data_IF_707242050898
#
_entry.id   IF_707242050898
#
_cell.length_a   1.000
_cell.length_b   1.000
_cell.length_c   1.000
_cell.angle_alpha   90.00
_cell.angle_beta   90.00
_cell.angle_gamma   90.00
#
_symmetry.space_group_name_H-M   'P 1'
#
loop_
_entity.id
_entity.type
_entity.pdbx_description
1 polymer ?
#
# COMPACT_ATOMS: atom_id res chain seq x y z
N UNK A 1 29.45 -15.07 -9.37
CA UNK A 1 28.31 -13.92 -8.99
C UNK A 1 27.00 -14.94 -8.94
N UNK A 2 26.33 -14.63 -8.08
CA UNK A 2 24.88 -15.14 -7.74
C UNK A 2 24.64 -14.78 -6.53
N UNK A 3 23.88 -14.60 -6.11
CA UNK A 3 22.69 -14.49 -5.34
C UNK A 3 21.58 -15.02 -5.68
N UNK A 4 21.01 -15.81 -4.49
CA UNK A 4 19.44 -15.76 -5.38
C UNK A 4 18.58 -15.19 -5.39
N UNK A 5 18.64 -14.97 -6.99
CA UNK A 5 17.86 -13.50 -7.61
C UNK A 5 16.10 -13.40 -7.14
N UNK A 6 15.78 -12.43 -6.78
CA UNK A 6 14.75 -12.26 -6.43
C UNK A 6 13.27 -12.42 -7.40
N UNK A 7 12.24 -13.36 -7.42
CA UNK A 7 11.72 -13.47 -8.11
C UNK A 7 9.81 -13.09 -7.82
N UNK A 8 10.10 -11.92 -8.58
CA UNK A 8 8.79 -11.17 -8.02
C UNK A 8 7.47 -11.32 -8.43
N UNK A 9 7.69 -12.37 -10.10
CA UNK A 9 6.38 -13.23 -10.42
C UNK A 9 5.97 -14.34 -8.83
N UNK A 10 6.96 -15.54 -8.78
CA UNK A 10 6.57 -16.79 -8.12
C UNK A 10 5.99 -15.48 -6.19
N UNK A 11 6.94 -14.51 -5.84
CA UNK A 11 6.56 -13.73 -4.57
C UNK A 11 4.96 -14.06 -4.89
N UNK A 12 4.72 -12.21 -5.61
CA UNK A 12 3.71 -12.12 -5.83
C UNK A 12 2.56 -13.30 -5.82
N UNK A 13 2.28 -14.33 -6.56
CA UNK A 13 1.20 -15.12 -7.05
C UNK A 13 0.97 -15.50 -5.63
N UNK A 14 1.87 -15.70 -5.09
CA UNK A 14 1.47 -16.18 -3.10
C UNK A 14 1.14 -14.70 -2.52
N UNK A 15 1.36 -13.72 -2.91
CA UNK A 15 1.36 -12.81 -1.66
C UNK A 15 0.32 -11.83 -2.10
N UNK A 16 -0.43 -11.82 -3.60
CA UNK A 16 -1.19 -11.49 -3.97
C UNK A 16 -2.67 -11.86 -4.16
N UNK A 17 -2.71 -13.38 -5.16
CA UNK A 17 -3.65 -13.92 -5.17
C UNK A 17 -4.48 -14.98 -4.20
N UNK A 18 -3.66 -14.87 -3.09
CA UNK A 18 -4.16 -15.68 -1.59
C UNK A 18 -4.70 -14.29 -1.14
N UNK A 19 -4.51 -12.67 -1.47
CA UNK A 19 -5.03 -11.77 -0.66
C UNK A 19 -4.39 -11.71 0.55
N UNK A 20 -3.51 -12.01 0.95
CA UNK A 20 -2.74 -12.49 2.44
C UNK A 20 -2.02 -10.91 2.82
N UNK A 21 -2.09 -9.69 2.31
CA UNK A 21 -1.88 -8.73 3.00
C UNK A 21 -1.67 -7.77 4.46
N UNK A 22 -1.12 -8.91 5.45
CA UNK A 22 -1.43 -9.21 6.69
C UNK A 22 -0.13 -8.40 7.25
N UNK A 23 0.28 -6.86 7.03
CA UNK A 23 1.48 -6.49 8.04
C UNK A 23 1.29 -6.56 9.09
N UNK A 24 1.23 -7.60 9.76
CA UNK A 24 1.26 -7.15 11.41
C UNK A 24 2.06 -5.63 12.13
N UNK A 25 1.19 -5.06 12.97
CA UNK A 25 2.03 -3.69 13.22
C UNK A 25 3.39 -3.76 13.81
N UNK A 26 4.27 -4.86 14.42
CA UNK A 26 5.27 -5.12 14.92
C UNK A 26 6.41 -5.58 13.40
N UNK A 27 6.00 -6.20 12.33
CA UNK A 27 6.72 -6.21 11.12
C UNK A 27 7.30 -5.75 9.82
N UNK A 28 6.07 -4.29 10.23
CA UNK A 28 6.91 -3.41 9.28
C UNK A 28 7.85 -2.40 9.42
N UNK A 29 8.28 -2.49 10.76
CA UNK A 29 9.38 -1.76 10.98
C UNK A 29 10.66 -2.36 10.86
N UNK A 30 11.05 -3.89 10.97
CA UNK A 30 12.03 -4.91 10.46
C UNK A 30 11.67 -4.64 9.37
N UNK A 31 10.99 -4.70 8.50
CA UNK A 31 10.82 -4.92 7.20
C UNK A 31 11.07 -3.89 6.20
N UNK A 32 10.85 -2.53 6.57
CA UNK A 32 11.41 -1.20 5.59
C UNK A 32 12.75 -1.04 6.56
N UNK A 33 13.51 -1.58 7.85
CA UNK A 33 14.83 -1.85 7.74
C UNK A 33 15.57 -2.48 6.85
N UNK A 34 14.87 -3.19 5.99
CA UNK A 34 15.05 -4.17 4.77
C UNK A 34 15.31 -3.40 3.51
N UNK A 35 15.84 -2.40 2.67
CA UNK A 35 16.00 -1.99 1.52
C UNK A 35 15.58 -3.22 0.15
N UNK A 36 15.73 -3.90 0.22
CA UNK A 36 14.94 -5.26 -0.83
C UNK A 36 13.71 -5.25 -0.69
N UNK A 37 13.32 -5.23 0.54
CA UNK A 37 12.25 -5.37 0.88
C UNK A 37 11.29 -3.78 0.68
N UNK A 38 11.65 -2.74 0.83
CA UNK A 38 11.53 -1.58 0.68
C UNK A 38 11.35 -1.64 -0.77
N UNK A 39 12.41 -1.34 -1.50
CA UNK A 39 12.83 -1.12 -3.24
C UNK A 39 11.74 -2.33 -3.79
N UNK A 40 11.35 -3.62 -3.55
CA UNK A 40 10.82 -4.58 -4.00
C UNK A 40 9.22 -4.98 -4.07
N UNK A 41 8.86 -4.86 -2.50
CA UNK A 41 7.82 -4.67 -2.08
C UNK A 41 6.65 -3.48 -2.01
N UNK A 42 7.49 -2.70 -0.76
CA UNK A 42 6.47 -0.85 -0.42
C UNK A 42 6.54 -0.79 -1.59
N UNK A 43 7.40 -0.12 -2.40
CA UNK A 43 7.72 0.49 -3.30
C UNK A 43 6.72 -0.38 -4.71
N UNK A 44 6.78 -1.39 -4.97
CA UNK A 44 5.91 -2.01 -5.82
C UNK A 44 4.73 -1.93 -5.66
N UNK A 45 4.27 -1.82 -4.29
CA UNK A 45 3.04 -1.88 -3.94
C UNK A 45 1.79 -1.80 -4.62
N UNK A 46 1.63 0.04 -5.78
CA UNK A 46 0.56 0.29 -6.42
C UNK A 46 0.30 -0.49 -7.66
N UNK A 47 1.74 -1.03 -8.40
CA UNK A 47 1.25 -2.60 -9.08
C UNK A 47 0.26 -3.17 -8.98
N UNK A 48 -0.17 -3.74 -7.52
CA UNK A 48 -0.80 -5.09 -7.42
C UNK A 48 -2.14 -4.97 -6.67
N UNK A 49 -2.62 -3.31 -6.40
CA UNK A 49 -3.76 -3.25 -5.48
C UNK A 49 -4.81 -3.62 -5.95
N UNK A 50 -5.26 -4.19 -6.67
CA UNK A 50 -6.50 -4.87 -6.96
C UNK A 50 -7.16 -6.03 -6.59
N UNK A 51 -5.95 -6.96 -6.52
CA UNK A 51 -5.72 -8.16 -6.05
C UNK A 51 -5.62 -8.03 -4.67
N UNK A 52 -4.41 -7.35 -3.91
CA UNK A 52 -4.73 -7.12 -2.92
C UNK A 52 -5.28 -6.64 -1.89
N UNK A 53 -5.62 -7.34 -0.99
CA UNK A 53 -6.98 -6.82 -0.21
C UNK A 53 -6.15 -5.99 0.96
N UNK A 54 -6.01 -4.44 1.12
CA UNK A 54 -5.69 -3.51 1.29
C UNK A 54 -5.64 -3.37 2.82
N UNK A 55 -5.59 -3.32 3.57
CA UNK A 55 -5.92 -3.08 5.73
C UNK A 55 -5.77 -1.70 5.46
N UNK A 56 -6.07 -0.50 5.04
CA UNK A 56 -6.26 0.87 4.56
C UNK A 56 -5.85 1.35 5.92
N UNK A 57 -6.49 0.75 7.36
CA UNK A 57 -6.77 1.31 8.27
C UNK A 57 -5.39 1.62 9.04
N UNK A 58 -4.97 0.09 8.94
CA UNK A 58 -3.08 -0.20 9.70
C UNK A 58 -2.17 0.24 8.96
N UNK A 59 -2.20 -0.10 7.56
CA UNK A 59 -1.01 0.95 7.27
C UNK A 59 -0.92 2.11 7.26
N UNK A 60 -1.91 2.80 7.14
CA UNK A 60 -2.30 4.36 7.22
C UNK A 60 -1.27 4.50 9.06
N UNK A 61 -1.37 3.88 9.95
CA UNK A 61 -0.99 3.90 11.55
C UNK A 61 0.80 3.72 11.11
N UNK A 62 1.38 2.75 10.89
CA UNK A 62 2.37 2.04 10.32
C UNK A 62 3.12 3.16 9.23
N UNK A 63 2.66 3.51 8.38
CA UNK A 63 3.49 3.99 7.70
C UNK A 63 3.88 5.69 8.34
N UNK A 64 2.83 6.01 8.90
CA UNK A 64 2.80 7.55 9.77
C UNK A 64 4.34 7.23 10.76
N UNK A 65 4.63 6.07 11.14
CA UNK A 65 4.80 6.06 12.29
C UNK A 65 6.47 6.10 11.89
N UNK A 66 6.30 4.94 10.56
CA UNK A 66 7.88 4.95 10.38
C UNK A 66 8.14 6.39 9.61
N UNK A 67 7.44 7.46 8.86
CA UNK A 67 8.17 8.64 8.42
C UNK A 67 8.43 9.60 9.87
N UNK A 68 7.40 9.37 10.98
CA UNK A 68 8.10 10.10 11.88
C UNK A 68 9.21 9.28 12.71
N UNK A 69 9.63 8.69 12.72
CA UNK A 69 11.49 7.84 13.04
C UNK A 69 12.41 8.42 11.98
N UNK A 70 12.13 8.92 10.95
CA UNK A 70 12.71 9.53 9.71
C UNK A 70 12.69 8.38 8.34
N UNK A 71 11.58 7.52 8.50
CA UNK A 71 12.19 7.16 6.96
C UNK A 71 11.63 7.94 5.85
N UNK A 72 12.12 7.83 4.86
CA UNK A 72 11.68 8.66 3.35
C UNK A 72 11.18 7.35 2.73
N UNK A 73 10.18 7.65 1.64
CA UNK A 73 9.61 7.14 0.45
C UNK A 73 10.65 7.39 -0.60
N UNK A 74 11.40 7.21 -1.57
CA UNK A 74 11.42 7.66 -2.75
C UNK A 74 11.01 8.41 -3.83
N UNK A 75 10.94 9.49 -3.66
CA UNK A 75 10.23 10.02 -4.69
C UNK A 75 9.81 9.86 -5.95
N UNK A 76 10.60 8.93 -6.48
CA UNK A 76 10.46 8.07 -8.26
C UNK A 76 9.20 7.48 -7.94
N UNK A 77 8.79 7.07 -6.80
CA UNK A 77 7.10 6.57 -6.47
C UNK A 77 6.12 7.43 -7.13
N UNK A 78 6.34 8.66 -6.94
CA UNK A 78 5.03 9.78 -7.09
C UNK A 78 4.33 9.36 -8.25
N UNK A 79 5.27 9.83 -9.43
CA UNK A 79 4.57 9.60 -10.65
C UNK A 79 3.83 8.16 -11.09
N UNK A 80 4.43 7.20 -10.41
CA UNK A 80 3.57 5.82 -10.28
C UNK A 80 2.32 5.85 -9.48
N UNK A 81 2.71 6.21 -8.09
CA UNK A 81 1.42 6.18 -7.69
C UNK A 81 0.32 6.81 -7.86
N UNK A 82 0.34 8.42 -8.61
CA UNK A 82 -0.24 9.24 -9.73
C UNK A 82 -0.92 8.17 -10.48
N UNK A 83 -0.26 7.70 -11.58
CA UNK A 83 -0.74 6.79 -12.72
C UNK A 83 -1.48 5.35 -11.89
N UNK A 84 -0.70 5.39 -10.73
CA UNK A 84 -1.82 3.63 -10.19
C UNK A 84 -3.47 4.36 -9.88
N UNK A 85 -3.53 5.68 -9.97
CA UNK A 85 -5.09 6.06 -9.58
C UNK A 85 -6.21 6.49 -10.16
N UNK A 86 -5.37 6.00 -11.77
CA UNK A 86 -6.11 5.70 -13.47
C UNK A 86 -7.06 4.11 -13.03
N UNK A 87 -6.61 3.26 -12.27
CA UNK A 87 -6.76 2.35 -12.08
C UNK A 87 -8.20 1.59 -11.54
N UNK A 88 -9.20 1.00 -11.48
CA UNK A 88 -10.39 1.11 -11.44
C UNK A 88 -10.49 0.26 -9.77
N UNK A 89 -9.70 1.25 -8.54
CA UNK A 89 -9.59 0.54 -7.59
C UNK A 89 -10.73 0.22 -7.08
N UNK A 90 -10.93 -0.30 -5.70
CA UNK A 90 -12.20 -0.54 -4.42
C UNK A 90 -11.85 0.42 -4.08
N UNK A 91 -12.79 1.32 -3.43
CA UNK A 91 -13.55 2.43 -2.65
C UNK A 91 -11.95 2.55 -1.58
N UNK A 92 -11.82 1.77 -0.51
CA UNK A 92 -10.76 1.82 0.53
C UNK A 92 -9.33 1.57 -0.29
N UNK A 93 -9.23 1.22 -1.30
CA UNK A 93 -7.55 0.71 -1.90
C UNK A 93 -7.90 2.35 -2.61
N UNK A 94 -8.47 2.84 -3.14
CA UNK A 94 -8.38 3.70 -3.79
C UNK A 94 -7.96 5.96 -2.58
N UNK A 95 -8.66 4.96 -1.47
CA UNK A 95 -8.35 5.62 -0.60
C UNK A 95 -7.08 5.79 0.43
N UNK A 96 -6.21 4.07 0.47
CA UNK A 96 -5.48 4.40 0.88
C UNK A 96 -4.06 5.08 -0.32
N UNK A 97 -4.24 4.97 -1.68
CA UNK A 97 -2.92 5.33 -2.27
C UNK A 97 -3.09 7.12 -2.64
N UNK A 98 -4.17 7.30 -2.71
CA UNK A 98 -4.42 8.84 -2.60
C UNK A 98 -4.38 9.43 -1.45
N UNK A 99 -4.05 8.47 -0.32
CA UNK A 99 -3.61 8.93 1.40
C UNK A 99 -2.33 9.00 1.09
N UNK A 100 -1.45 8.40 0.68
CA UNK A 100 -0.44 7.75 0.91
C UNK A 100 0.60 9.19 0.15
N UNK A 101 0.31 8.98 -1.50
CA UNK A 101 0.74 10.99 -1.70
C UNK A 101 0.44 11.63 -1.20
N UNK A 102 -0.60 11.86 -0.07
CA UNK A 102 -0.56 13.01 0.73
C UNK A 102 0.28 13.00 1.67
N UNK A 103 0.62 11.79 1.99
CA UNK A 103 2.12 11.84 3.28
C UNK A 103 3.14 12.23 3.12
N UNK A 104 3.63 11.93 1.51
CA UNK A 104 4.75 11.76 0.90
C UNK A 104 4.82 13.77 0.57
N UNK A 105 3.55 14.21 0.71
CA UNK A 105 3.84 15.60 0.36
C UNK A 105 4.62 16.09 -0.83
N UNK A 106 3.94 15.63 -2.20
CA UNK A 106 4.62 15.88 -3.55
C UNK A 106 5.26 17.80 -3.59
N UNK A 107 6.52 18.04 -4.18
CA UNK A 107 6.52 19.36 -4.14
C UNK A 107 5.52 19.91 -5.50
N UNK A 108 6.09 21.03 -5.68
CA UNK A 108 5.00 21.89 -7.17
C UNK A 108 5.98 21.30 -8.50
N UNK A 109 7.45 21.14 -8.08
CA UNK A 109 7.89 20.52 -9.55
C UNK A 109 7.36 18.71 -9.56
N UNK A 110 7.15 18.43 -8.63
CA UNK A 110 6.90 16.38 -8.87
C UNK A 110 5.42 16.43 -9.55
N UNK A 111 4.57 17.84 -8.70
CA UNK A 111 3.28 17.97 -9.10
C UNK A 111 3.16 18.00 -10.81
N UNK A 112 4.21 19.25 -11.13
CA UNK A 112 4.32 19.97 -12.82
C UNK A 112 4.64 18.67 -13.81
N UNK A 113 5.92 17.70 -13.04
CA UNK A 113 6.22 16.82 -13.89
C UNK A 113 4.34 15.93 -14.00
N UNK A 114 3.67 15.46 -13.24
CA UNK A 114 3.08 14.90 -13.22
C UNK A 114 1.39 15.57 -13.47
N UNK A 115 1.38 16.48 -14.21
CA UNK A 115 0.14 17.05 -14.20
C UNK A 115 -0.88 16.59 -15.53
N UNK A 116 -0.17 15.65 -16.18
CA UNK A 116 -1.25 15.44 -17.20
C UNK A 116 -1.50 14.31 -16.94
N UNK A 117 -1.08 13.34 -15.99
CA UNK A 117 -2.03 12.43 -15.11
C UNK A 117 -2.64 12.77 -14.16
N UNK A 118 -2.77 13.74 -13.51
CA UNK A 118 -3.62 15.29 -12.54
C UNK A 118 -4.65 15.24 -13.69
N UNK A 119 -4.26 16.06 -14.91
CA UNK A 119 -5.81 15.93 -15.36
C UNK A 119 -6.79 14.88 -15.89
N UNK A 120 -5.74 13.76 -16.83
CA UNK A 120 -6.60 12.40 -16.16
C UNK A 120 -7.54 12.12 -15.34
N UNK A 121 -7.25 12.39 -13.99
CA UNK A 121 -7.73 12.13 -12.48
C UNK A 121 -9.06 12.66 -12.44
N UNK A 122 -8.79 13.69 -13.31
CA UNK A 122 -10.63 14.54 -13.61
C UNK A 122 -11.62 13.40 -14.41
N UNK A 123 -10.93 12.88 -15.66
CA UNK A 123 -12.15 12.72 -16.60
C UNK A 123 -12.42 11.19 -16.34
N UNK A 124 -12.20 10.45 -15.06
CA UNK A 124 -12.35 9.30 -14.35
C UNK A 124 -14.18 9.08 -13.74
N UNK A 125 -14.55 10.17 -14.05
CA UNK A 125 -16.65 10.55 -13.20
C UNK A 125 -16.17 10.35 -11.62
N UNK A 126 -15.13 10.45 -11.21
CA UNK A 126 -14.85 9.76 -9.87
C UNK A 126 -14.78 11.03 -8.94
N UNK A 127 -16.13 11.57 -7.94
CA UNK A 127 -16.03 12.29 -6.83
C UNK A 127 -14.79 12.52 -5.84
N UNK A 128 -14.39 11.33 -5.75
CA UNK A 128 -12.70 11.35 -4.44
C UNK A 128 -11.91 11.47 -5.99
N UNK A 129 -11.53 11.39 -7.04
CA UNK A 129 -9.94 11.84 -7.26
C UNK A 129 -10.39 12.83 -7.69
N UNK A 130 -11.63 13.44 -8.40
CA UNK A 130 -11.77 15.23 -8.64
C UNK A 130 -11.69 16.12 -7.58
N UNK A 131 -11.46 15.50 -6.33
CA UNK A 131 -11.39 16.42 -5.03
C UNK A 131 -9.88 16.40 -4.61
N UNK A 132 -9.55 15.45 -4.95
CA UNK A 132 -8.10 15.43 -4.45
C UNK A 132 -7.13 15.29 -5.62
N UNK A 133 -7.45 15.72 -7.42
CA UNK A 133 -6.16 15.81 -7.94
C UNK A 133 -6.30 17.63 -8.18
N UNK A 134 -7.52 18.08 -8.03
CA UNK A 134 -7.81 19.51 -8.63
C UNK A 134 -6.90 21.09 -7.44
N UNK A 135 -6.63 20.44 -5.77
CA UNK A 135 -6.14 21.14 -5.65
C UNK A 135 -4.72 21.16 -5.51
N UNK A 136 -4.16 19.72 -6.41
CA UNK A 136 -2.46 20.12 -6.12
C UNK A 136 -3.02 20.82 -8.05
N UNK A 137 -3.73 20.45 -8.91
CA UNK A 137 -3.43 21.25 -10.12
C UNK A 137 -3.47 22.62 -9.70
N UNK A 138 -4.71 23.34 -8.83
CA UNK A 138 -4.76 24.61 -8.47
C UNK A 138 -2.81 25.01 -7.76
N UNK A 139 -2.40 24.29 -7.25
CA UNK A 139 -1.52 24.67 -6.73
C UNK A 139 -0.08 24.87 -7.39
N UNK A 140 -0.23 24.01 -8.88
CA UNK A 140 0.76 24.53 -10.15
C UNK A 140 0.24 25.73 -10.97
N UNK A 141 -1.19 25.83 -10.84
CA UNK A 141 -1.55 26.59 -11.97
C UNK A 141 -0.82 27.87 -12.25
N UNK A 142 0.12 28.30 -11.80
CA UNK A 142 0.90 29.61 -11.49
C UNK A 142 2.69 29.30 -12.33
N UNK A 143 2.72 28.28 -12.15
CA UNK A 143 4.07 27.79 -12.94
C UNK A 143 3.97 27.95 -14.31
N UNK A 144 5.32 27.92 -14.84
CA UNK A 144 5.66 28.43 -16.39
C UNK A 144 5.45 27.51 -17.71
N UNK A 145 5.72 26.29 -16.73
CA UNK A 145 5.47 25.21 -17.97
C UNK A 145 3.90 24.34 -17.63
N UNK A 146 3.24 24.77 -16.62
CA UNK A 146 1.76 24.46 -16.62
C UNK A 146 0.93 24.68 -17.86
N UNK A 147 0.43 23.52 -18.31
CA UNK A 147 -0.21 23.31 -19.66
C UNK A 147 -1.89 23.43 -19.31
N UNK A 148 -1.83 24.63 -20.14
CA UNK A 148 -3.66 25.43 -19.35
C UNK A 148 -3.86 25.10 -20.77
N UNK A 149 -3.72 24.58 -21.83
CA UNK A 149 -4.41 23.80 -22.72
C UNK A 149 -4.77 22.08 -22.52
N UNK A 150 -4.25 21.47 -22.46
CA UNK A 150 -4.44 20.16 -21.87
C UNK A 150 -5.01 20.43 -20.34
N UNK A 151 -5.25 20.99 -19.64
CA UNK A 151 -6.12 21.58 -18.54
C UNK A 151 -7.56 21.75 -18.65
N UNK A 152 -7.44 22.69 -19.65
CA UNK A 152 -9.04 23.45 -20.21
C UNK A 152 -9.37 21.96 -20.93
N UNK A 153 -9.02 21.63 -21.74
CA UNK A 153 -9.37 20.39 -22.19
C UNK A 153 -10.24 19.07 -22.18
N UNK A 154 -9.31 19.14 -20.44
CA UNK A 154 -9.87 18.08 -19.54
C UNK A 154 -11.07 18.30 -18.19
N UNK A 155 -11.18 19.78 -18.71
CA UNK A 155 -12.12 20.48 -17.22
C UNK A 155 -13.43 20.45 -17.54
N UNK A 156 -13.72 20.51 -18.63
CA UNK A 156 -15.41 20.24 -18.89
C UNK A 156 -15.96 18.66 -18.46
N UNK A 157 -14.94 17.91 -18.20
CA UNK A 157 -15.72 16.43 -18.45
C UNK A 157 -15.71 15.72 -16.87
N UNK A 158 -15.92 16.99 -16.22
CA UNK A 158 -16.55 16.51 -14.79
C UNK A 158 -17.51 17.41 -14.20
N UNK A 159 -17.87 18.29 -15.06
CA UNK A 159 -18.73 19.45 -15.15
C UNK A 159 -20.25 18.94 -14.59
N UNK A 160 -20.55 17.48 -15.04
CA UNK A 160 -21.84 17.14 -14.01
C UNK A 160 -22.15 16.23 -13.24
N UNK A 161 -20.51 15.86 -12.78
CA UNK A 161 -20.18 15.02 -11.32
C UNK A 161 -20.95 15.93 -9.95
N UNK A 162 -21.77 15.05 -9.29
CA UNK A 162 -21.82 15.83 -7.92
C UNK A 162 -20.89 15.64 -7.09
N UNK A 163 -21.02 16.76 -5.87
CA UNK A 163 -20.14 16.68 -4.41
C UNK A 163 -18.87 16.91 -4.90
N UNK A 164 -18.46 17.68 -6.15
CA UNK A 164 -16.93 18.42 -6.60
C UNK A 164 -17.48 19.55 -6.74
N UNK A 165 -18.18 20.19 -6.15
CA UNK A 165 -18.40 22.03 -6.34
C UNK A 165 -17.09 23.28 -6.06
N UNK A 166 -16.35 22.36 -4.88
CA UNK A 166 -15.52 23.13 -4.57
C UNK A 166 -13.96 22.95 -5.56
N UNK A 167 -14.02 21.85 -5.99
CA UNK A 167 -12.88 21.59 -7.31
C UNK A 167 -13.37 22.40 -8.33
N UNK A 168 -14.40 22.31 -8.89
CA UNK A 168 -15.09 23.02 -9.87
C UNK A 168 -14.74 24.04 -9.75
N UNK A 169 -15.06 24.89 -8.48
CA UNK A 169 -14.76 26.36 -8.46
C UNK A 169 -13.19 26.47 -8.02
N UNK A 170 -12.58 25.76 -7.67
CA UNK A 170 -11.01 26.20 -8.34
C UNK A 170 -10.48 26.27 -9.43
N UNK A 171 -11.37 24.98 -10.00
CA UNK A 171 -10.65 24.99 -11.52
C UNK A 171 -11.43 26.47 -12.54
N UNK A 172 -12.70 26.42 -12.14
CA UNK A 172 -13.35 28.01 -12.70
C UNK A 172 -12.41 29.22 -12.45
N UNK A 173 -11.75 29.45 -11.46
CA UNK A 173 -10.67 30.32 -11.12
C UNK A 173 -9.09 30.15 -11.53
N UNK A 174 -9.20 28.95 -11.93
CA UNK A 174 -7.52 28.96 -12.66
C UNK A 174 -7.71 29.31 -14.45
N UNK A 175 -9.07 29.66 -14.83
CA UNK A 175 -9.81 30.16 -16.19
C UNK A 175 -9.60 31.17 -16.42
N UNK A 176 -9.36 32.14 -15.18
CA UNK A 176 -9.46 34.11 -14.93
C UNK A 176 -8.26 34.44 -15.57
N UNK A 177 -7.17 34.14 -15.18
CA UNK A 177 -6.05 34.81 -15.63
C UNK A 177 -5.31 35.38 -16.69
N UNK A 178 -5.34 34.12 -17.78
CA UNK A 178 -4.97 34.91 -18.63
C UNK A 178 -5.59 33.98 -20.08
N UNK A 179 -6.45 35.07 -20.93
CA UNK A 179 -8.14 34.48 -21.20
C UNK A 179 -7.88 34.38 -22.53
N UNK A 180 -7.39 34.88 -23.56
CA UNK A 180 -7.51 34.28 -24.83
C UNK A 180 -7.48 33.75 -25.85
N UNK A 181 -7.46 32.48 -25.17
CA UNK A 181 -7.30 31.34 -25.99
C UNK A 181 -8.45 30.40 -25.04
N UNK A 182 -9.04 30.78 -24.10
CA UNK A 182 -10.41 30.02 -23.73
C UNK A 182 -11.45 28.99 -24.89
N UNK A 183 -11.42 29.72 -26.03
CA UNK A 183 -12.10 29.79 -26.68
C UNK A 183 -12.65 28.08 -27.82
N UNK A 184 -11.14 28.14 -28.18
CA UNK A 184 -11.01 26.88 -28.93
C UNK A 184 -11.26 25.40 -27.90
N UNK A 185 -11.23 25.83 -26.92
CA UNK A 185 -10.74 24.15 -26.12
C UNK A 185 -12.55 24.57 -24.66
N UNK A 186 -12.80 25.12 -24.60
CA UNK A 186 -14.35 25.58 -23.96
C UNK A 186 -15.24 26.07 -24.45
N UNK A 187 -16.22 26.04 -24.55
CA UNK A 187 -17.47 26.71 -25.25
C UNK A 187 -18.11 26.95 -23.57
N UNK A 188 -19.01 28.16 -24.37
CA UNK A 188 -19.98 28.54 -23.27
C UNK A 188 -21.28 27.62 -22.65
N UNK A 189 -21.79 26.84 -23.92
CA UNK A 189 -22.60 25.56 -23.74
C UNK A 189 -22.05 24.82 -22.47
N UNK A 190 -20.85 24.11 -22.43
CA UNK A 190 -20.28 23.13 -21.35
C UNK A 190 -20.16 23.89 -20.05
N UNK A 191 -19.21 25.31 -20.03
CA UNK A 191 -18.92 26.40 -19.02
C UNK A 191 -20.58 26.71 -18.14
N UNK A 192 -21.82 27.11 -18.95
CA UNK A 192 -23.26 26.62 -18.42
C UNK A 192 -23.55 25.41 -17.64
N UNK A 193 -23.48 24.29 -17.90
CA UNK A 193 -23.55 22.71 -17.37
C UNK A 193 -23.06 23.10 -15.84
N UNK A 194 -21.61 23.90 -15.45
CA UNK A 194 -21.82 23.97 -13.99
C UNK A 194 -22.86 24.56 -13.57
N UNK A 195 -24.02 25.59 -13.79
CA UNK A 195 -24.82 25.94 -13.41
C UNK A 195 -25.87 25.38 -12.75
N UNK A 196 -26.18 24.11 -13.12
CA UNK A 196 -26.89 22.88 -12.09
C UNK A 196 -26.20 22.80 -10.95
N UNK A 197 -25.30 22.81 -10.79
CA UNK A 197 -24.70 22.40 -9.48
C UNK A 197 -24.67 23.26 -8.34
N UNK A 198 -25.58 23.33 -6.81
CA UNK A 198 -26.04 24.09 -6.33
C UNK A 198 -25.19 24.78 -5.12
N UNK A 199 -23.88 25.12 -5.39
CA UNK A 199 -23.30 25.96 -4.68
C UNK A 199 -22.99 27.31 -5.42
N UNK A 200 -23.83 28.67 -4.40
CA UNK A 200 -23.99 29.56 -4.90
C UNK A 200 -22.67 30.29 -5.33
N UNK A 201 -21.38 30.15 -4.63
CA UNK A 201 -19.86 30.68 -5.37
C UNK A 201 -19.40 30.20 -6.70
N UNK A 202 -19.90 28.79 -7.01
CA UNK A 202 -19.38 28.38 -8.10
C UNK A 202 -20.80 28.82 -8.69
N UNK A 203 -21.81 29.20 -8.59
CA UNK A 203 -22.44 29.76 -10.22
C UNK A 203 -22.32 31.13 -10.27
N UNK A 204 -22.02 32.18 -8.85
CA UNK A 204 -21.59 33.14 -9.50
C UNK A 204 -20.10 33.42 -10.38
N UNK A 205 -18.91 32.32 -9.55
CA UNK A 205 -17.96 32.91 -10.67
C UNK A 205 -18.19 31.86 -12.10
N UNK A 206 -18.79 31.58 -12.75
CA UNK A 206 -19.14 30.36 -13.85
C UNK A 206 -20.19 32.04 -14.27
N UNK A 207 -21.28 32.67 -13.79
CA UNK A 207 -21.80 33.88 -14.45
C UNK A 207 -20.98 34.74 -14.80
N UNK A 208 -20.07 35.14 -14.20
CA UNK A 208 -18.94 35.85 -14.41
C UNK A 208 -18.42 35.50 -15.19
N UNK A 209 -17.32 34.59 -15.73
CA UNK A 209 -16.85 34.08 -17.00
C UNK A 209 -17.91 34.19 -18.14
N UNK A 210 -18.93 33.41 -18.12
CA UNK A 210 -19.66 33.61 -19.03
C UNK A 210 -20.15 35.28 -19.72
N UNK A 211 -19.99 35.58 -18.41
CA UNK A 211 -20.88 37.44 -18.88
C UNK A 211 -19.38 37.71 -19.33
N UNK A 212 -18.17 37.80 -18.75
CA UNK A 212 -16.88 38.55 -19.56
C UNK A 212 -16.40 37.73 -20.90
N UNK A 213 -16.63 36.66 -21.13
CA UNK A 213 -15.56 35.92 -22.21
C UNK A 213 -16.69 35.66 -23.14
N UNK A 214 -18.20 35.29 -23.17
CA UNK A 214 -19.12 35.13 -23.95
C UNK A 214 -20.30 35.70 -24.01
N UNK A 215 -20.80 36.48 -23.22
CA UNK A 215 -21.48 38.01 -23.35
C UNK A 215 -22.11 38.52 -24.68
N UNK A 216 -21.96 37.89 -25.57
CA UNK A 216 -22.20 38.26 -27.19
C UNK A 216 -23.76 37.98 -27.09
N UNK A 217 -23.86 37.61 -28.89
CA UNK A 217 -25.19 37.63 -28.75
C UNK A 217 -25.51 35.96 -28.82
N UNK A 218 -26.21 35.23 -28.22
CA UNK A 218 -26.66 33.85 -28.00
C UNK A 218 -26.57 33.14 -26.62
N UNK A 219 -25.90 34.46 -25.62
CA UNK A 219 -25.77 33.87 -24.25
C UNK A 219 -27.02 33.58 -23.01
N UNK A 220 -28.02 34.13 -23.89
CA UNK A 220 -29.73 34.08 -22.75
C UNK A 220 -29.80 32.78 -23.51
N UNK A 221 -29.90 32.72 -24.31
CA UNK A 221 -30.23 31.55 -24.72
C UNK A 221 -29.63 30.22 -24.12
N UNK A 222 -28.55 30.09 -23.84
CA UNK A 222 -27.50 29.40 -23.50
C UNK A 222 -28.12 29.23 -22.02
N UNK A 223 -28.29 30.05 -21.13
CA UNK A 223 -28.35 30.66 -19.63
C UNK A 223 -29.66 30.25 -19.61
N UNK A 224 -30.55 30.62 -20.33
CA UNK A 224 -32.39 30.24 -20.13
C UNK A 224 -32.60 28.10 -19.36
N UNK A 225 -32.10 27.60 -19.93
CA UNK A 225 -32.20 25.79 -19.65
C UNK A 225 -31.98 25.86 -18.12
N UNK A 226 -31.18 26.71 -17.33
CA UNK A 226 -30.57 26.79 -16.31
C UNK A 226 -31.23 27.64 -14.86
N UNK A 227 -32.21 28.75 -15.33
CA UNK A 227 -32.88 29.74 -14.43
C UNK A 227 -33.12 28.86 -13.53
N UNK A 228 -34.06 27.60 -13.37
CA UNK A 228 -34.69 26.98 -12.07
C UNK A 228 -33.32 27.17 -11.27
N UNK A 229 -32.25 26.26 -11.43
CA UNK A 229 -31.17 26.23 -10.45
C UNK A 229 -30.31 27.93 -9.95
N UNK A 230 -30.34 28.18 -10.35
CA UNK A 230 -29.59 29.93 -10.70
C UNK A 230 -29.80 30.25 -8.94
N UNK A 231 -29.03 30.60 -8.43
CA UNK A 231 -29.01 31.54 -7.03
C UNK A 231 -29.43 32.81 -7.18
N UNK A 232 -30.05 33.63 -6.45
CA UNK A 232 -30.31 34.96 -6.49
C UNK A 232 -29.23 35.78 -7.18
N UNK A 233 -28.00 35.37 -6.40
CA UNK A 233 -26.50 36.34 -6.51
C UNK A 233 -26.17 35.80 -8.17
N UNK A 234 -26.38 34.59 -9.08
CA UNK A 234 -25.97 34.55 -10.38
C UNK A 234 -26.75 34.92 -10.63
N UNK A 235 -28.19 35.33 -10.49
CA UNK A 235 -29.09 35.83 -11.29
C UNK A 235 -28.50 37.14 -11.45
N UNK A 236 -28.42 37.91 -10.57
CA UNK A 236 -27.64 39.31 -10.42
C UNK A 236 -26.72 39.67 -11.41
N UNK A 237 -25.70 38.74 -11.31
CA UNK A 237 -24.66 39.14 -12.15
C UNK A 237 -24.75 39.07 -13.99
N UNK A 238 -25.83 38.01 -14.65
CA UNK A 238 -26.53 38.08 -15.89
C UNK A 238 -27.23 39.20 -15.99
N UNK A 239 -28.00 40.01 -14.70
CA UNK A 239 -28.47 40.94 -14.98
C UNK A 239 -27.94 42.79 -15.02
N UNK A 240 -26.69 42.37 -14.23
CA UNK A 240 -25.72 43.29 -14.73
C UNK A 240 -24.84 43.79 -15.44
N UNK A 241 -24.73 42.77 -16.43
CA UNK A 241 -24.47 43.35 -18.15
C UNK A 241 -25.64 43.47 -18.61
N UNK A 242 -26.82 43.50 -18.87
CA UNK A 242 -27.68 44.15 -19.59
C UNK A 242 -27.69 45.56 -19.36
N UNK A 243 -27.24 46.22 -18.63
CA UNK A 243 -27.35 47.86 -18.15
C UNK A 243 -25.78 48.08 -18.73
N UNK A 244 -24.59 47.44 -18.88
CA UNK A 244 -23.56 47.74 -18.92
C UNK A 244 -23.36 47.96 -20.28
N UNK A 245 -23.98 47.05 -20.85
CA UNK A 245 -23.64 47.13 -22.45
C UNK A 245 -24.57 48.58 -23.08
N UNK A 246 -24.58 49.81 -22.35
CA UNK A 246 -25.10 51.41 -23.41
C UNK A 246 -23.79 51.90 -22.61
N UNK A 247 -22.59 52.02 -21.87
CA UNK A 247 -22.32 53.17 -21.33
C UNK A 247 -20.47 52.54 -22.12
N UNK A 248 -19.86 51.53 -22.97
CA UNK A 248 -18.81 51.84 -23.21
C UNK A 248 -18.32 52.01 -24.51
N UNK A 249 -18.07 53.82 -24.62
CA UNK A 249 -17.32 53.56 -26.62
C UNK A 249 -16.53 55.30 -25.64
N UNK A 250 -15.46 54.99 -26.26
CA UNK A 250 -14.31 55.56 -26.13
C UNK A 250 -13.57 55.83 -24.26
N UNK A 251 -12.01 55.82 -24.58
CA UNK A 251 -11.09 55.77 -25.51
C UNK A 251 -9.71 55.71 -25.09
N UNK A 252 -8.81 54.66 -25.86
CA UNK A 252 -7.72 54.96 -25.36
C UNK A 252 -6.98 56.52 -25.61
N UNK A 253 -5.74 56.43 -24.86
CA UNK A 253 -4.43 56.79 -25.40
C UNK A 253 -2.98 56.29 -24.54
N UNK A 254 -1.77 55.66 -25.12
CA UNK A 254 -1.00 55.50 -24.47
C UNK A 254 0.25 56.27 -23.45
N UNK A 255 1.32 56.41 -23.09
CA UNK A 255 2.00 56.37 -22.70
C UNK A 255 3.71 55.71 -22.08
N UNK A 256 5.02 56.18 -22.52
CA UNK A 256 5.83 55.22 -22.63
C UNK A 256 7.45 55.90 -22.16
N UNK A 257 8.34 54.79 -22.04
CA UNK A 257 9.27 54.82 -21.30
C UNK A 257 9.39 55.37 -19.62
N UNK A 258 10.24 54.10 -19.06
CA UNK A 258 11.96 54.26 -18.72
C UNK A 258 12.57 54.69 -17.32
N UNK A 259 13.10 54.14 -16.60
CA UNK A 259 14.89 53.78 -16.99
C UNK A 259 15.48 53.27 -15.70
N UNK A 260 16.48 52.51 -15.96
CA UNK A 260 17.30 51.95 -15.17
C UNK A 260 17.51 51.54 -13.36
N UNK A 261 18.78 50.70 -13.31
CA UNK A 261 19.28 50.10 -12.09
C UNK A 261 18.96 49.87 -11.04
N UNK A 262 19.93 48.80 -9.99
CA UNK A 262 21.42 48.82 -10.36
C UNK A 262 21.88 47.13 -9.54
N UNK A 263 22.78 46.49 -10.31
CA UNK A 263 23.45 45.51 -10.12
C UNK A 263 24.37 45.72 -8.28
N UNK A 264 24.61 44.46 -8.00
CA UNK A 264 26.20 44.65 -7.83
C UNK A 264 25.64 42.66 -6.94
N UNK A 265 26.80 41.71 -7.06
CA UNK A 265 27.04 40.46 -6.69
C UNK A 265 28.66 40.84 -5.62
N UNK A 266 28.40 39.20 -4.64
CA UNK A 266 29.69 38.59 -4.89
C UNK A 266 29.48 37.35 -3.72
N UNK A 267 29.48 35.82 -3.86
CA UNK A 267 30.89 35.12 -3.97
C UNK A 267 31.34 35.20 -2.16
N UNK A 268 32.09 34.52 -1.32
CA UNK A 268 32.13 33.03 -1.46
C UNK A 268 32.59 32.42 -0.53
N UNK A 269 32.66 30.73 -0.31
CA UNK A 269 32.99 29.70 -1.54
C UNK A 269 32.84 28.40 -0.93
N UNK A 270 33.50 27.83 -1.71
CA UNK A 270 33.56 26.42 -1.41
C UNK A 270 33.41 25.63 -0.08
N UNK A 271 33.30 24.18 0.81
CA UNK A 271 33.56 23.64 1.54
C UNK A 271 32.97 21.83 1.93
N UNK A 272 33.67 20.86 1.00
CA UNK A 272 33.18 19.55 1.25
C UNK A 272 33.19 18.78 2.70
N UNK A 273 32.77 17.90 2.89
CA UNK A 273 32.63 16.29 3.32
C UNK A 273 32.38 16.18 4.82
N UNK A 274 31.22 15.21 4.53
CA UNK A 274 31.17 14.48 6.12
C UNK A 274 30.21 13.15 5.42
N UNK A 275 30.79 12.04 6.08
CA UNK A 275 30.66 10.42 5.46
C UNK A 275 29.74 9.93 6.73
N UNK A 276 28.54 9.11 5.67
CA UNK A 276 27.42 8.80 6.76
C UNK A 276 28.22 7.63 7.93
N UNK A 277 27.70 8.07 8.62
CA UNK A 277 27.89 7.00 10.42
C UNK A 277 27.15 6.07 10.58
N UNK A 278 27.35 4.87 9.41
CA UNK A 278 27.00 3.54 9.46
C UNK A 278 28.48 2.78 10.61
N UNK A 279 27.58 2.74 11.48
CA UNK A 279 29.14 2.22 12.10
C UNK A 279 28.80 1.37 13.81
N UNK A 280 27.48 1.30 14.15
CA UNK A 280 26.93 0.34 15.35
C UNK A 280 26.68 -0.87 15.12
N UNK A 281 27.19 -2.19 15.09
CA UNK A 281 27.04 -3.82 15.57
C UNK A 281 25.65 -3.71 16.17
N UNK A 282 24.85 -4.00 15.59
CA UNK A 282 23.58 -4.50 16.37
C UNK A 282 23.42 -5.86 16.69
N UNK A 283 24.04 -6.30 18.04
CA UNK A 283 24.41 -7.19 19.12
C UNK A 283 24.29 -8.79 18.55
N UNK A 284 24.72 -9.75 18.64
CA UNK A 284 24.64 -10.74 18.23
C UNK A 284 23.58 -11.98 18.59
N UNK A 285 23.17 -12.22 18.06
CA UNK A 285 21.50 -13.13 18.50
C UNK A 285 22.29 -14.32 19.25
N UNK A 286 21.39 -14.23 20.29
CA UNK A 286 21.65 -15.20 21.36
C UNK A 286 21.58 -16.92 20.68
N UNK A 287 22.41 -17.57 20.55
CA UNK A 287 22.67 -18.92 20.12
C UNK A 287 22.00 -20.23 20.96
N UNK A 288 20.96 -20.26 21.05
CA UNK A 288 20.19 -21.23 21.74
C UNK A 288 18.48 -21.91 21.34
N UNK A 289 18.53 -23.11 20.61
CA UNK A 289 17.30 -23.58 19.87
C UNK A 289 16.45 -23.59 21.02
N UNK A 290 15.44 -22.28 21.13
CA UNK A 290 14.28 -22.29 21.74
C UNK A 290 13.35 -23.94 22.25
N UNK A 291 13.32 -24.75 21.09
CA UNK A 291 12.70 -25.75 20.92
C UNK A 291 12.47 -26.84 22.24
N UNK A 292 11.72 -27.17 22.24
CA UNK A 292 11.72 -28.44 23.39
C UNK A 292 12.14 -29.63 23.11
N UNK A 293 13.21 -30.00 24.02
CA UNK A 293 13.77 -31.22 23.57
C UNK A 293 13.27 -32.59 24.31
N UNK A 294 12.35 -32.24 25.24
CA UNK A 294 11.28 -33.55 25.55
C UNK A 294 10.29 -33.12 26.67
N UNK A 295 9.90 -34.49 26.29
CA UNK A 295 7.71 -34.05 26.36
C UNK A 295 7.49 -32.66 27.74
N UNK A 296 8.38 -33.27 29.04
CA UNK A 296 8.00 -32.19 29.84
C UNK A 296 8.59 -30.92 29.93
N UNK A 297 9.01 -30.19 28.38
CA UNK A 297 9.13 -29.49 28.16
C UNK A 297 8.35 -28.69 27.24
N UNK A 298 8.19 -29.70 26.42
CA UNK A 298 7.06 -28.93 25.37
C UNK A 298 5.41 -29.09 26.00
N UNK A 299 5.44 -29.99 26.81
CA UNK A 299 3.88 -29.95 28.00
C UNK A 299 3.93 -28.26 29.05
N UNK A 300 5.12 -27.99 29.19
CA UNK A 300 5.06 -26.58 30.05
C UNK A 300 5.15 -25.65 29.11
N UNK A 301 5.74 -25.52 28.16
CA UNK A 301 5.93 -24.60 26.94
C UNK A 301 4.11 -24.02 26.64
N UNK A 302 3.39 -25.01 27.40
CA UNK A 302 1.72 -24.69 27.08
C UNK A 302 1.80 -23.78 27.81
N UNK A 303 2.05 -23.45 29.42
CA UNK A 303 1.77 -22.56 29.67
C UNK A 303 2.86 -21.42 29.38
N UNK A 304 3.68 -21.38 28.77
CA UNK A 304 4.10 -19.91 28.08
C UNK A 304 3.21 -19.28 27.13
N UNK A 305 3.07 -20.10 26.22
CA UNK A 305 1.88 -19.88 25.25
C UNK A 305 0.51 -19.46 26.16
N UNK A 306 -0.35 -20.21 27.23
CA UNK A 306 -1.03 -19.39 28.09
C UNK A 306 -0.68 -17.81 28.52
N UNK A 307 0.82 -17.71 28.62
CA UNK A 307 0.94 -16.48 29.39
C UNK A 307 1.06 -15.54 28.02
N UNK A 308 2.12 -15.98 27.14
CA UNK A 308 2.46 -14.71 25.97
C UNK A 308 1.35 -15.10 25.30
N UNK A 309 0.95 -15.56 24.65
CA UNK A 309 -0.67 -15.81 23.81
C UNK A 309 0.32 -14.83 22.06
N UNK A 310 1.42 -15.16 21.87
CA UNK A 310 1.82 -15.35 20.32
C UNK A 310 1.88 -16.31 19.82
N UNK A 311 1.74 -15.70 18.15
CA UNK A 311 1.45 -17.26 17.31
C UNK A 311 3.52 -17.77 17.49
N UNK A 312 4.10 -17.21 17.86
CA UNK A 312 5.95 -17.38 17.81
C UNK A 312 5.73 -18.55 19.29
N UNK A 313 5.55 -19.19 20.57
CA UNK A 313 5.27 -19.40 20.95
C UNK A 313 4.97 -20.90 20.61
N UNK A 314 3.43 -20.71 20.01
CA UNK A 314 2.63 -21.81 19.46
C UNK A 314 3.56 -22.38 18.13
N UNK A 315 4.14 -21.41 17.74
CA UNK A 315 4.99 -21.99 16.65
C UNK A 315 6.49 -23.17 16.63
N UNK A 316 6.98 -22.83 18.00
CA UNK A 316 7.96 -23.22 18.62
C UNK A 316 7.46 -25.04 19.41
N UNK A 317 5.77 -24.69 20.15
CA UNK A 317 5.63 -25.81 20.42
C UNK A 317 5.10 -26.54 19.63
N UNK A 318 4.50 -26.28 17.75
CA UNK A 318 4.00 -27.16 16.91
C UNK A 318 5.41 -28.00 16.59
N UNK A 319 6.82 -27.39 16.13
CA UNK A 319 8.10 -27.68 15.90
C UNK A 319 8.69 -29.02 17.13
N UNK A 320 8.46 -28.76 18.00
CA UNK A 320 9.08 -29.42 19.53
C UNK A 320 7.95 -30.45 19.42
N UNK A 321 6.65 -30.50 19.03
CA UNK A 321 5.87 -31.31 18.93
C UNK A 321 5.64 -32.54 17.40
N UNK A 322 6.52 -31.91 16.63
CA UNK A 322 6.78 -32.79 15.01
C UNK A 322 7.94 -33.34 15.50
N UNK A 323 8.92 -32.64 16.41
CA UNK A 323 10.29 -33.31 16.83
C UNK A 323 9.92 -34.59 17.84
N UNK A 324 9.38 -34.32 18.30
CA UNK A 324 9.27 -35.64 19.51
C UNK A 324 7.91 -36.44 18.94
N UNK A 325 7.54 -36.37 18.02
CA UNK A 325 6.32 -37.38 17.73
C UNK A 325 6.51 -39.17 17.75
N UNK A 326 7.51 -39.10 18.22
CA UNK A 326 8.43 -41.10 18.18
C UNK A 326 8.63 -41.06 19.56
N UNK A 327 8.59 -39.83 20.45
CA UNK A 327 9.17 -40.27 21.20
C UNK A 327 7.50 -39.92 22.73
N UNK A 328 6.37 -39.57 22.26
CA UNK A 328 5.44 -39.05 22.98
C UNK A 328 5.04 -40.32 23.73
N UNK A 329 4.68 -40.23 25.07
CA UNK A 329 4.26 -40.65 26.12
C UNK A 329 2.86 -41.47 26.14
N UNK A 330 2.37 -42.77 26.07
CA UNK A 330 1.35 -43.25 26.29
C UNK A 330 0.31 -42.85 26.85
N UNK A 331 0.56 -41.76 27.41
CA UNK A 331 -0.59 -41.15 28.21
C UNK A 331 -0.84 -39.73 27.89
N UNK A 332 -0.10 -39.13 26.94
CA UNK A 332 0.11 -38.08 26.76
C UNK A 332 -1.18 -36.73 26.52
N UNK A 333 -2.04 -37.48 25.80
CA UNK A 333 -3.55 -37.15 26.06
C UNK A 333 -4.41 -36.71 27.22
N UNK A 334 -3.83 -37.79 28.45
CA UNK A 334 -4.62 -37.08 29.59
C UNK A 334 -3.53 -36.22 30.28
N UNK A 335 -2.04 -36.25 29.92
CA UNK A 335 -1.49 -35.17 30.54
C UNK A 335 -1.86 -33.59 29.75
N UNK A 336 -2.14 -33.74 28.34
CA UNK A 336 -2.35 -32.35 28.34
C UNK A 336 -4.20 -31.96 28.62
N UNK A 337 -4.87 -32.88 29.04
CA UNK A 337 -6.55 -32.35 29.64
C UNK A 337 -6.40 -31.13 30.51
N UNK A 338 -5.71 -30.73 31.82
CA UNK A 338 -5.63 -29.57 32.42
C UNK A 338 -5.14 -28.42 31.52
N UNK A 339 -4.25 -28.57 30.68
CA UNK A 339 -3.97 -27.42 29.95
C UNK A 339 -5.39 -27.13 28.74
N UNK A 340 -5.77 -28.25 28.19
CA UNK A 340 -6.90 -27.81 27.41
C UNK A 340 -8.27 -27.32 27.92
N UNK A 341 -8.19 -27.71 29.37
CA UNK A 341 -9.68 -26.75 30.50
C UNK A 341 -9.08 -25.20 30.43
N UNK A 342 -7.61 -25.02 29.90
CA UNK A 342 -7.54 -23.49 30.84
C UNK A 342 -7.32 -23.41 28.82
N UNK A 343 -6.90 -23.67 28.19
CA UNK A 343 -7.59 -23.03 26.84
C UNK A 343 -9.06 -22.79 26.75
N UNK A 344 -9.90 -23.79 27.11
CA UNK A 344 -11.28 -23.61 26.90
C UNK A 344 -11.69 -22.02 27.74
N UNK A 345 -10.90 -21.18 28.55
CA UNK A 345 -11.21 -20.38 29.18
C UNK A 345 -11.03 -18.77 27.97
N UNK A 346 -10.23 -19.15 26.93
CA UNK A 346 -9.54 -18.16 26.25
C UNK A 346 -10.12 -18.34 25.07
N UNK A 347 -11.69 -18.48 24.54
CA UNK A 347 -11.97 -18.77 23.04
C UNK A 347 -12.41 -17.42 22.45
N UNK A 348 -11.90 -15.90 22.90
CA UNK A 348 -11.99 -14.78 22.25
C UNK A 348 -10.82 -14.37 21.70
N UNK A 349 -9.32 -15.44 21.97
CA UNK A 349 -8.22 -14.81 21.55
C UNK A 349 -8.02 -15.90 20.66
N UNK A 350 -7.77 -15.13 19.26
CA UNK A 350 -7.71 -16.01 18.28
C UNK A 350 -6.27 -16.88 17.74
N UNK A 351 -5.19 -16.77 18.90
CA UNK A 351 -4.09 -17.85 18.73
C UNK A 351 -3.95 -18.99 19.70
N UNK A 352 -4.50 -18.85 21.25
CA UNK A 352 -5.01 -19.55 21.92
C UNK A 352 -6.80 -20.72 21.84
N UNK A 353 -6.75 -19.40 20.75
CA UNK A 353 -8.60 -20.12 19.87
C UNK A 353 -8.06 -21.43 18.88
N UNK A 354 -6.86 -21.41 18.03
CA UNK A 354 -6.02 -22.14 17.14
C UNK A 354 -5.45 -23.11 18.25
N UNK A 355 -4.34 -22.75 19.02
CA UNK A 355 -4.10 -23.97 19.71
C UNK A 355 -5.12 -24.74 20.53
N UNK A 356 -6.14 -24.35 20.85
CA UNK A 356 -7.40 -24.99 21.68
C UNK A 356 -7.83 -25.82 20.30
N UNK A 357 -8.23 -25.94 19.19
CA UNK A 357 -8.70 -26.41 17.98
C UNK A 357 -7.74 -27.60 17.87
N UNK A 358 -6.36 -27.13 17.72
CA UNK A 358 -5.19 -27.60 16.78
C UNK A 358 -4.94 -29.04 18.33
N UNK A 359 -5.08 -28.50 19.46
CA UNK A 359 -4.41 -29.94 20.23
C UNK A 359 -6.03 -31.00 20.71
N UNK A 360 -7.03 -30.48 20.34
CA UNK A 360 -8.34 -30.63 20.63
C UNK A 360 -8.10 -32.13 19.21
N UNK A 361 -8.21 -31.33 17.76
CA UNK A 361 -8.08 -32.32 16.57
C UNK A 361 -7.06 -33.27 16.92
N UNK A 362 -5.85 -32.84 17.27
CA UNK A 362 -4.52 -34.09 17.62
C UNK A 362 -5.15 -34.92 18.57
N UNK A 363 -5.47 -34.83 19.83
CA UNK A 363 -5.89 -35.49 20.82
C UNK A 363 -7.02 -36.60 20.83
N UNK A 364 -8.15 -36.04 20.10
CA UNK A 364 -9.10 -37.14 19.37
C UNK A 364 -9.03 -37.76 18.53
N UNK A 365 -7.79 -37.76 17.63
CA UNK A 365 -7.37 -38.54 16.18
C UNK A 365 -8.04 -38.19 15.17
N UNK A 366 -8.72 -36.61 15.24
CA UNK A 366 -9.55 -36.63 13.99
C UNK A 366 -8.61 -36.28 12.82
N UNK A 367 -7.83 -35.40 13.52
CA UNK A 367 -6.98 -34.83 12.09
C UNK A 367 -7.70 -33.40 11.13
N UNK A 368 -8.34 -33.27 11.81
CA UNK A 368 -9.12 -32.09 11.22
C UNK A 368 -9.32 -30.60 11.57
N UNK A 369 -8.66 -29.81 11.30
CA UNK A 369 -8.65 -28.23 11.83
C UNK A 369 -9.51 -27.32 11.38
N UNK A 370 -10.40 -27.15 11.77
CA UNK A 370 -11.39 -26.12 11.82
C UNK A 370 -11.20 -25.43 12.51
N UNK A 371 -12.08 -24.04 12.34
CA UNK A 371 -12.22 -22.82 13.20
C UNK A 371 -13.90 -22.80 13.64
N UNK A 372 -14.16 -22.51 14.40
CA UNK A 372 -15.98 -22.32 15.09
C UNK A 372 -15.99 -20.79 14.67
N UNK A 373 -15.37 -19.95 14.08
CA UNK A 373 -15.59 -19.18 13.20
C UNK A 373 -14.95 -18.74 12.25
N UNK A 374 -15.46 -18.69 10.71
CA UNK A 374 -14.25 -18.15 9.96
C UNK A 374 -13.35 -16.74 9.84
N UNK A 375 -13.50 -15.75 10.95
CA UNK A 375 -13.26 -14.81 11.92
C UNK A 375 -11.73 -15.40 12.20
N UNK A 376 -11.63 -16.02 12.64
CA UNK A 376 -10.28 -16.71 13.50
C UNK A 376 -9.36 -17.64 12.67
N UNK A 377 -9.76 -18.02 11.73
CA UNK A 377 -9.18 -18.65 10.46
C UNK A 377 -8.45 -17.24 9.78
N UNK A 378 -9.25 -16.57 9.34
CA UNK A 378 -8.73 -15.11 8.37
C UNK A 378 -7.69 -14.49 9.06
N UNK A 379 -8.02 -14.15 10.47
CA UNK A 379 -7.37 -13.39 11.31
C UNK A 379 -5.54 -14.30 11.54
N UNK A 380 -5.41 -15.60 11.50
CA UNK A 380 -4.10 -16.12 11.40
C UNK A 380 -3.78 -16.98 10.35
N UNK A 381 -4.05 -16.72 9.61
CA UNK A 381 -4.06 -17.75 8.11
C UNK A 381 -3.06 -19.14 8.12
N UNK A 382 -1.53 -18.22 8.03
CA UNK A 382 -0.49 -18.96 8.24
C UNK A 382 -0.55 -19.75 9.52
N UNK A 383 -1.00 -19.68 10.61
CA UNK A 383 -0.54 -20.35 11.63
C UNK A 383 -1.71 -21.74 11.33
N UNK A 384 -3.15 -20.96 10.83
CA UNK A 384 -4.22 -22.14 10.71
C UNK A 384 -3.17 -23.31 9.36
N UNK A 385 -2.62 -22.71 8.68
CA UNK A 385 -2.43 -23.62 7.57
C UNK A 385 -1.33 -24.81 7.71
N UNK A 386 -0.23 -23.99 9.18
CA UNK A 386 0.93 -24.79 9.56
C UNK A 386 0.59 -25.53 10.73
N UNK A 387 -0.55 -25.19 10.98
CA UNK A 387 -1.45 -26.62 12.31
C UNK A 387 -2.03 -27.25 11.41
N UNK A 388 -2.96 -26.81 10.25
CA UNK A 388 -3.20 -28.35 9.45
C UNK A 388 -2.41 -29.45 8.41
N UNK A 389 -0.91 -28.58 8.07
CA UNK A 389 0.23 -29.37 7.80
C UNK A 389 0.70 -30.41 8.80
N UNK A 390 0.52 -30.02 10.16
CA UNK A 390 1.06 -30.56 11.41
C UNK A 390 0.26 -31.60 11.76
N UNK A 391 -1.04 -31.42 11.35
CA UNK A 391 -2.02 -32.69 12.13
C UNK A 391 -1.87 -33.45 10.91
N UNK A 392 -1.68 -33.23 9.55
CA UNK A 392 -1.11 -34.23 8.37
C UNK A 392 0.16 -34.98 8.72
N UNK A 393 1.01 -34.35 8.90
CA UNK A 393 2.55 -34.91 9.72
C UNK A 393 2.57 -36.00 10.75
N UNK A 394 1.94 -35.17 11.36
CA UNK A 394 1.40 -36.32 12.70
C UNK A 394 0.68 -37.71 12.28
N UNK A 395 -0.19 -37.22 11.30
CA UNK A 395 -0.82 -39.13 10.89
C UNK A 395 -0.01 -39.71 9.81
N UNK A 396 0.52 -39.21 8.92
CA UNK A 396 1.97 -39.78 8.16
C UNK A 396 3.20 -39.82 8.78
N UNK A 397 2.79 -39.88 9.79
CA UNK A 397 4.34 -40.06 10.62
C UNK A 397 5.56 -39.51 10.10
N UNK A 398 5.04 -38.49 9.55
CA UNK A 398 6.59 -37.59 8.77
C UNK A 398 7.12 -36.44 9.89
N UNK A 399 8.43 -37.05 10.07
CA UNK A 399 9.23 -36.23 10.60
C UNK A 399 10.54 -35.19 10.04
N UNK A 400 10.09 -34.84 8.81
CA UNK A 400 10.29 -33.83 8.00
C UNK A 400 9.75 -32.09 8.61
N UNK A 401 11.53 -31.88 9.02
CA UNK A 401 11.14 -29.92 9.37
C UNK A 401 10.25 -29.24 9.02
N UNK A 402 9.79 -28.08 9.61
CA UNK A 402 8.48 -27.17 8.71
C UNK A 402 9.65 -26.52 8.06
N UNK A 403 9.65 -26.02 7.39
CA UNK A 403 10.53 -25.01 6.74
C UNK A 403 10.26 -23.37 7.33
N UNK A 404 9.40 -22.93 7.43
CA UNK A 404 8.84 -21.84 8.39
C UNK A 404 9.24 -21.56 9.84
N UNK A 405 9.46 -22.89 10.15
CA UNK A 405 10.07 -22.61 11.71
C UNK A 405 11.42 -22.20 12.20
N UNK A 406 11.09 -20.83 13.01
CA UNK A 406 12.20 -19.93 12.84
C UNK A 406 13.52 -20.29 13.68
N UNK A 407 14.75 -20.37 13.48
CA UNK A 407 16.22 -20.62 13.57
C UNK A 407 16.52 -19.17 14.43
N UNK A 408 16.16 -17.76 14.55
CA UNK A 408 16.63 -17.06 15.51
C UNK A 408 15.00 -16.12 16.00
N UNK A 409 15.25 -15.56 17.20
CA UNK A 409 13.96 -14.50 17.62
C UNK A 409 14.45 -13.35 16.63
N UNK A 410 12.39 -12.51 16.68
CA UNK A 410 11.43 -13.37 16.56
C UNK A 410 11.03 -14.61 16.09
N UNK A 411 11.44 -14.32 14.82
CA UNK A 411 10.30 -15.66 13.70
C UNK A 411 11.56 -16.02 12.27
N UNK A 412 13.18 -15.34 12.71
CA UNK A 412 13.71 -15.42 11.19
C UNK A 412 14.38 -16.59 11.38
N UNK A 413 14.06 -17.11 10.13
CA UNK A 413 15.38 -18.45 9.17
C UNK A 413 16.65 -18.35 8.75
N UNK A 414 17.56 -18.85 9.09
CA UNK A 414 18.86 -18.94 8.44
C UNK A 414 18.70 -18.94 6.80
N UNK A 415 19.09 -18.87 5.50
CA UNK A 415 19.36 -19.59 4.29
C UNK A 415 19.83 -20.63 4.52
N UNK A 416 21.18 -21.19 5.62
CA UNK A 416 21.79 -22.19 5.68
C UNK A 416 20.76 -23.43 6.03
N UNK A 417 19.67 -22.95 7.13
CA UNK A 417 19.24 -24.00 7.35
C UNK A 417 17.74 -24.25 6.86
N UNK A 418 17.19 -23.50 5.82
CA UNK A 418 16.09 -23.20 4.88
C UNK A 418 17.06 -24.48 3.64
N UNK A 419 18.10 -24.29 3.43
CA UNK A 419 19.01 -25.05 2.30
C UNK A 419 18.78 -26.04 2.82
N UNK A 420 19.37 -26.87 4.13
CA UNK A 420 19.16 -27.74 4.39
C UNK A 420 17.91 -28.44 4.93
N UNK A 421 16.49 -27.82 5.76
CA UNK A 421 15.71 -28.64 5.33
C UNK A 421 15.01 -28.69 3.92
N UNK A 422 15.10 -28.35 2.96
CA UNK A 422 15.02 -28.55 1.35
C UNK A 422 15.85 -29.33 0.86
N UNK A 423 16.89 -29.76 1.30
CA UNK A 423 17.96 -31.22 1.09
C UNK A 423 17.29 -32.23 1.64
N UNK A 424 16.70 -31.99 2.60
CA UNK A 424 15.85 -33.44 3.71
C UNK A 424 14.83 -33.72 2.85
N UNK A 425 14.11 -32.45 2.96
CA UNK A 425 12.33 -33.01 1.34
C UNK A 425 12.85 -34.04 0.06
N UNK A 426 14.14 -33.21 -0.40
CA UNK A 426 14.54 -33.78 -1.84
C UNK A 426 15.12 -35.39 -1.70
N UNK A 427 15.88 -35.14 -0.30
CA UNK A 427 16.73 -36.72 0.10
C UNK A 427 15.34 -37.85 0.48
N UNK A 428 14.16 -37.38 0.91
CA UNK A 428 12.65 -38.08 1.42
C UNK A 428 11.86 -38.02 0.45
N UNK A 429 12.52 -37.58 -0.89
CA UNK A 429 11.23 -37.81 -2.41
C UNK A 429 10.14 -36.99 -2.14
N UNK A 430 9.99 -36.17 -0.70
CA UNK A 430 8.07 -35.29 -0.41
C UNK A 430 8.77 -33.81 -1.17
N UNK A 431 7.59 -33.82 -1.62
CA UNK A 431 7.19 -32.29 -1.85
C UNK A 431 7.23 -31.37 -0.81
N UNK A 432 7.37 -30.19 -0.31
CA UNK A 432 7.08 -28.89 0.15
C UNK A 432 5.90 -28.55 0.49
N UNK A 433 5.10 -28.14 1.46
CA UNK A 433 4.20 -28.11 1.22
C UNK A 433 4.48 -25.91 0.74
N UNK A 434 3.59 -25.62 0.03
CA UNK A 434 3.79 -24.66 -0.46
C UNK A 434 3.14 -22.93 0.36
N UNK A 435 2.63 -23.24 1.24
CA UNK A 435 1.82 -22.08 2.76
C UNK A 435 3.23 -22.23 3.34
N UNK A 436 3.91 -23.05 3.52
CA UNK A 436 5.14 -23.23 4.81
C UNK A 436 6.12 -22.92 4.27
N UNK A 437 6.66 -22.73 3.14
CA UNK A 437 7.73 -22.39 1.78
C UNK A 437 7.87 -21.37 1.85
N UNK A 438 6.71 -20.14 1.25
CA UNK A 438 6.10 -18.93 1.48
C UNK A 438 6.04 -18.46 3.08
N UNK A 439 6.20 -18.91 3.70
CA UNK A 439 6.34 -18.55 5.24
C UNK A 439 7.86 -18.83 5.52
N UNK A 440 8.41 -19.32 4.96
CA UNK A 440 9.77 -19.89 5.20
C UNK A 440 10.87 -18.78 4.88
N UNK A 441 10.24 -18.18 3.02
CA UNK A 441 10.64 -17.29 2.68
C UNK A 441 10.89 -16.32 3.14
N UNK A 442 9.17 -15.62 3.77
CA UNK A 442 9.06 -14.49 3.80
C UNK A 442 10.12 -14.34 5.50
N UNK A 443 10.71 -15.28 5.77
CA UNK A 443 11.45 -14.96 7.43
C UNK A 443 13.29 -15.33 6.92
N UNK A 444 13.46 -15.63 5.78
CA UNK A 444 14.72 -15.35 5.41
C UNK A 444 15.26 -14.16 6.38
N UNK A 445 16.38 -14.21 6.54
CA UNK A 445 17.50 -13.35 7.19
C UNK A 445 18.25 -12.80 6.00
N UNK A 446 17.63 -11.74 5.50
CA UNK A 446 19.03 -10.70 4.94
C UNK A 446 20.45 -10.70 5.13
N UNK A 447 21.25 -11.55 5.21
CA UNK A 447 22.43 -11.31 5.47
C UNK A 447 23.61 -11.99 4.34
N UNK A 448 24.50 -11.71 4.24
CA UNK A 448 26.30 -12.43 2.97
C UNK A 448 25.33 -14.15 2.92
N UNK A 449 24.99 -14.89 2.08
CA UNK A 449 24.63 -15.60 1.80
C UNK A 449 26.23 -16.40 1.81
N UNK A 450 26.53 -17.26 2.50
CA UNK A 450 27.33 -17.82 2.26
C UNK A 450 27.96 -19.31 1.00
N UNK A 451 29.27 -18.86 0.89
CA UNK A 451 29.39 -19.88 -0.21
C UNK A 451 29.37 -21.24 -0.11
N UNK A 452 29.23 -22.09 0.94
CA UNK A 452 28.63 -23.34 1.92
C UNK A 452 27.07 -23.52 1.62
N UNK A 453 26.38 -22.21 1.42
CA UNK A 453 24.66 -22.57 1.34
C UNK A 453 24.64 -22.10 0.03
N UNK A 454 25.26 -21.79 -1.01
CA UNK A 454 25.09 -21.44 -2.72
C UNK A 454 25.32 -22.86 -2.85
N UNK A 455 26.80 -23.36 -2.60
CA UNK A 455 26.73 -24.98 -3.01
C UNK A 455 25.98 -26.01 -2.68
N UNK A 456 25.07 -25.77 -1.58
CA UNK A 456 24.05 -26.40 -0.81
C UNK A 456 22.64 -26.12 -1.49
N UNK A 457 22.56 -24.77 -1.95
CA UNK A 457 21.35 -25.04 -3.13
C UNK A 457 21.55 -24.91 -4.47
N UNK A 458 22.79 -25.39 -5.16
CA UNK A 458 23.31 -25.24 -6.07
C UNK A 458 22.68 -27.37 -6.37
N UNK A 459 23.14 -28.20 -5.56
CA UNK A 459 22.72 -28.95 -5.48
C UNK A 459 21.57 -29.65 -5.27
N UNK A 460 20.15 -28.85 -5.24
CA UNK A 460 18.93 -29.36 -5.38
C UNK A 460 18.49 -29.34 -7.35
N UNK A 461 18.22 -30.38 -7.35
CA UNK A 461 18.31 -30.63 -8.47
C UNK A 461 16.60 -30.38 -9.29
N UNK A 462 16.71 -30.84 -10.39
CA UNK A 462 15.67 -30.02 -11.17
C UNK A 462 14.22 -30.29 -10.88
N UNK A 463 14.15 -30.86 -9.94
CA UNK A 463 12.29 -31.44 -9.50
C UNK A 463 12.28 -29.82 -8.78
N UNK A 464 12.88 -29.65 -7.26
CA UNK A 464 13.06 -28.39 -6.46
C UNK A 464 13.22 -27.22 -7.88
N UNK A 465 14.40 -27.29 -8.38
CA UNK A 465 15.33 -26.11 -8.79
C UNK A 465 14.24 -25.89 -10.01
N UNK A 466 13.09 -26.50 -10.47
CA UNK A 466 12.20 -25.88 -11.28
C UNK A 466 10.78 -25.13 -10.84
N UNK A 467 11.16 -25.51 -9.35
CA UNK A 467 9.81 -24.76 -8.11
C UNK A 467 10.21 -23.45 -7.62
N UNK A 468 11.96 -23.83 -7.37
CA UNK A 468 12.60 -22.91 -7.04
C UNK A 468 13.78 -22.47 -8.32
N UNK A 469 13.11 -22.34 -9.20
CA UNK A 469 13.72 -22.05 -10.41
C UNK A 469 12.86 -21.52 -12.09
N UNK A 470 11.85 -21.52 -11.93
CA UNK A 470 11.18 -20.12 -12.71
C UNK A 470 12.09 -18.82 -11.84
N UNK A 471 12.67 -18.70 -11.28
CA UNK A 471 14.21 -17.90 -11.07
C UNK A 471 14.99 -18.41 -12.16
N UNK A 472 14.98 -17.59 -13.37
CA UNK A 472 16.43 -17.08 -14.52
C UNK A 472 15.63 -18.20 -15.31
N UNK A 473 15.09 -17.16 -16.71
CA UNK A 473 15.50 -16.41 -17.65
C UNK A 473 15.06 -15.13 -17.37
#
# INVERSE_FOLDING_TARGET
MGALAYNEELFLNAFVTEGRFYLHPELLKPLIANEEFAEKILENLYKYGAEININAKHLKAQFKEAVANGFAFDRQLLPHLFESLLNPWKRDSLGFFAWWIQLMQPTRAELLASQQTLFALLTLGNARLTNFAMPYIAEIADEADFDRNGFVSNFPLHFTLEKVAKAQLLGVKLLKPQTSDLKPHLTAKELAVLLIQPDEKLQVAVAELLVEFYGDEGLSEIVQPYELYLKSKAKAVFSEKSTVKSEKRTAHPNGISNEQNSFSNKEQSVGNGAQPLWGKEVAAPQTSDPTPQTWNNLLFLIGDCLREKSPETVEVFLEGLLRLQGELPADYAKQLKPYLQQLDKFFSMSVLHFLRCFCKAWTEESYKLSPTSKSYEITLLPLWEKGRLMLNRLQDKCALPLLSTPTYKPFWVSAEALADKLLAYEAAGIHPNISDLIVACNRLLFREVSKEVKEKVERLRGGMQRRCGTISV
#
